data_IF_537398322649
#
_entry.id   IF_537398322649
#
_cell.length_a   1.000
_cell.length_b   1.000
_cell.length_c   1.000
_cell.angle_alpha   90.00
_cell.angle_beta   90.00
_cell.angle_gamma   90.00
#
_symmetry.space_group_name_H-M   'P 1'
#
loop_
_entity.id
_entity.type
_entity.pdbx_description
1 polymer ?
#
# COMPACT_ATOMS: atom_id res chain seq x y z
N UNK A 1 -2.45 11.69 18.03
CA UNK A 1 -2.46 9.96 17.29
C UNK A 1 -3.55 10.14 16.04
N UNK A 2 -3.64 9.70 15.07
CA UNK A 2 -4.88 9.22 14.05
C UNK A 2 -5.84 7.95 14.60
N UNK A 3 -6.77 8.16 14.78
CA UNK A 3 -7.38 6.54 15.00
C UNK A 3 -6.99 5.14 14.47
N UNK A 4 -7.12 3.87 15.08
CA UNK A 4 -6.67 3.11 14.10
C UNK A 4 -8.12 2.42 13.80
N UNK A 5 -7.93 1.47 12.99
CA UNK A 5 -9.47 0.98 12.59
C UNK A 5 -10.17 0.22 13.45
N UNK A 6 -11.53 0.59 13.51
CA UNK A 6 -12.20 -0.05 14.69
C UNK A 6 -12.95 -1.22 14.12
N UNK A 7 -14.08 -1.87 15.17
CA UNK A 7 -14.65 -3.34 14.58
C UNK A 7 -15.82 -2.87 13.65
N UNK A 8 -16.26 -1.86 13.78
CA UNK A 8 -17.05 -0.79 12.70
C UNK A 8 -16.23 -1.03 11.52
N UNK A 9 -15.57 -0.37 11.62
CA UNK A 9 -14.43 0.08 9.77
C UNK A 9 -14.02 -1.37 9.42
N UNK A 10 -14.04 -2.58 9.97
CA UNK A 10 -14.01 -3.81 9.36
C UNK A 10 -15.87 -4.64 8.54
N UNK A 11 -16.32 -4.14 9.32
CA UNK A 11 -17.45 -4.08 8.83
C UNK A 11 -18.12 -4.00 7.69
N UNK A 12 -17.71 -2.55 7.52
CA UNK A 12 -18.27 -1.44 6.45
C UNK A 12 -17.27 -2.27 5.14
N UNK A 13 -15.95 -2.13 4.95
CA UNK A 13 -15.15 -3.36 4.51
C UNK A 13 -15.52 -4.48 3.90
N UNK A 14 -16.01 -5.02 4.71
CA UNK A 14 -16.40 -6.75 4.34
C UNK A 14 -17.41 -6.87 3.32
N UNK A 15 -18.72 -5.77 3.93
CA UNK A 15 -19.92 -5.70 3.52
C UNK A 15 -19.51 -4.65 1.82
N UNK A 16 -18.31 -4.17 2.15
CA UNK A 16 -18.34 -3.71 0.16
C UNK A 16 -17.58 -4.51 -0.39
N UNK A 17 -16.88 -5.62 0.16
CA UNK A 17 -15.60 -6.92 -0.63
C UNK A 17 -16.70 -7.79 -0.55
N UNK A 18 -18.31 -8.21 0.26
CA UNK A 18 -19.51 -9.20 0.20
C UNK A 18 -18.51 -10.43 0.81
N UNK A 19 -17.41 -10.41 1.83
CA UNK A 19 -16.93 -11.46 2.90
C UNK A 19 -16.98 -11.39 4.22
N UNK A 20 -16.74 -11.87 5.15
CA UNK A 20 -17.02 -12.12 6.13
C UNK A 20 -15.96 -10.79 7.15
N UNK A 21 -16.46 -10.44 8.62
CA UNK A 21 -15.57 -9.52 8.61
C UNK A 21 -13.99 -9.31 8.86
N UNK A 22 -13.95 -10.99 9.57
CA UNK A 22 -12.25 -11.90 9.94
C UNK A 22 -12.05 -11.77 8.63
N UNK A 23 -12.07 -11.59 7.48
CA UNK A 23 -11.35 -11.99 6.12
C UNK A 23 -10.78 -10.80 6.21
N UNK A 24 -11.38 -9.23 6.47
CA UNK A 24 -11.01 -8.09 6.22
C UNK A 24 -9.71 -7.99 7.58
N UNK A 25 -10.04 -8.53 8.79
CA UNK A 25 -9.23 -8.35 9.87
C UNK A 25 -7.76 -8.80 9.82
N UNK A 26 -8.27 -10.31 8.82
CA UNK A 26 -6.85 -11.52 8.65
C UNK A 26 -6.10 -10.45 7.56
N UNK A 27 -6.80 -9.81 7.26
CA UNK A 27 -5.76 -9.04 5.47
C UNK A 27 -5.18 -8.01 6.39
N UNK A 28 -5.94 -7.28 7.50
CA UNK A 28 -5.09 -6.29 7.86
C UNK A 28 -4.17 -6.25 8.95
N UNK A 29 -4.21 -7.55 9.69
CA UNK A 29 -3.30 -7.53 10.84
C UNK A 29 -2.29 -8.16 10.10
N UNK A 30 -1.80 -9.06 8.73
CA UNK A 30 -0.77 -9.62 8.03
C UNK A 30 -0.11 -8.40 7.64
N UNK A 31 -0.86 -7.61 6.46
CA UNK A 31 -0.28 -6.42 5.65
C UNK A 31 -0.29 -5.00 6.44
N UNK A 32 -1.26 -4.54 7.40
CA UNK A 32 -0.91 -3.08 8.46
C UNK A 32 -0.81 -3.27 9.42
N UNK A 33 0.43 -4.38 9.63
CA UNK A 33 0.63 -4.38 11.36
C UNK A 33 0.90 -2.91 12.23
N UNK A 34 1.39 -1.99 11.36
CA UNK A 34 2.13 -0.92 11.96
C UNK A 34 0.81 0.02 11.75
N UNK A 35 -0.17 -0.16 11.01
CA UNK A 35 -1.36 1.06 10.57
C UNK A 35 -0.30 1.83 9.47
N UNK A 36 -1.15 3.12 9.96
CA UNK A 36 -1.51 3.59 8.37
C UNK A 36 -0.21 5.44 8.73
N UNK A 37 0.06 5.41 10.17
CA UNK A 37 0.73 6.86 10.68
C UNK A 37 1.41 6.55 11.21
N UNK A 38 2.35 7.77 11.35
CA UNK A 38 3.07 8.13 12.46
C UNK A 38 2.83 8.85 13.03
N UNK A 39 3.68 9.11 14.64
CA UNK A 39 3.45 9.84 15.49
C UNK A 39 2.70 11.47 14.98
N UNK A 40 3.26 12.30 13.90
CA UNK A 40 3.09 13.19 13.27
C UNK A 40 2.07 13.34 12.59
N UNK A 41 1.59 11.64 12.44
CA UNK A 41 0.24 12.01 11.39
C UNK A 41 0.54 12.07 9.86
N UNK A 42 1.54 11.78 9.96
CA UNK A 42 2.17 11.56 8.41
C UNK A 42 2.08 10.08 8.11
N UNK A 43 1.09 10.04 6.12
CA UNK A 43 0.86 8.52 6.01
C UNK A 43 2.04 7.76 6.21
N UNK A 44 2.42 6.20 6.23
CA UNK A 44 3.92 6.00 6.49
C UNK A 44 3.64 5.33 4.69
N UNK A 45 4.96 6.12 4.20
CA UNK A 45 4.84 5.87 2.67
C UNK A 45 6.20 4.82 2.81
N UNK A 46 6.60 4.66 1.29
CA UNK A 46 8.04 4.34 0.69
C UNK A 46 8.00 4.52 -0.76
N UNK A 47 8.96 5.70 -1.20
CA UNK A 47 9.06 6.31 -2.07
C UNK A 47 10.47 4.96 -3.01
N UNK A 48 9.93 4.84 -4.25
CA UNK A 48 9.95 3.70 -5.23
C UNK A 48 10.72 4.24 -6.49
N UNK A 49 12.28 5.53 -6.06
CA UNK A 49 13.14 5.85 -7.63
C UNK A 49 12.63 4.91 -8.94
N UNK A 50 12.69 3.96 -8.98
CA UNK A 50 12.57 2.68 -10.04
C UNK A 50 11.04 3.40 -10.55
N UNK A 51 10.24 3.42 -9.83
CA UNK A 51 9.03 3.96 -10.47
C UNK A 51 8.90 5.40 -11.18
N UNK A 52 9.59 6.36 -9.89
CA UNK A 52 10.12 7.55 -10.44
C UNK A 52 10.63 7.77 -11.90
N UNK A 53 11.75 7.08 -11.71
CA UNK A 53 12.30 6.92 -13.58
C UNK A 53 11.38 6.41 -14.31
N UNK A 54 10.32 5.55 -14.17
CA UNK A 54 9.76 5.03 -15.60
C UNK A 54 8.86 6.15 -15.55
N UNK A 55 8.41 7.04 -14.67
CA UNK A 55 7.26 8.01 -14.81
C UNK A 55 7.67 9.35 -15.45
N UNK A 56 8.88 9.42 -15.27
CA UNK A 56 9.98 11.05 -15.76
C UNK A 56 10.18 10.03 -16.99
N UNK A 57 10.46 9.59 -17.27
CA UNK A 57 10.99 8.38 -18.69
C UNK A 57 12.62 8.62 -18.45
N UNK A 58 13.25 8.51 -17.24
CA UNK A 58 14.84 8.77 -16.77
C UNK A 58 15.14 10.29 -16.76
N UNK A 59 14.39 11.06 -17.59
CA UNK A 59 14.62 12.57 -17.23
C UNK A 59 15.86 13.30 -16.27
N UNK A 60 15.40 12.26 -15.02
CA UNK A 60 16.10 12.99 -13.67
C UNK A 60 17.10 12.15 -12.90
N UNK A 61 17.58 11.06 -13.93
CA UNK A 61 18.90 10.13 -13.72
C UNK A 61 20.23 10.02 -13.42
N UNK A 62 20.62 11.49 -13.79
CA UNK A 62 21.97 12.08 -13.57
C UNK A 62 21.83 12.98 -12.82
N UNK A 63 20.86 13.22 -12.64
CA UNK A 63 20.51 14.68 -11.75
C UNK A 63 20.25 14.15 -10.03
N UNK A 64 19.68 13.12 -10.38
CA UNK A 64 19.31 12.78 -8.34
C UNK A 64 19.22 11.12 -8.56
N UNK A 65 20.48 10.41 -8.70
CA UNK A 65 20.46 9.25 -9.08
C UNK A 65 19.99 8.21 -7.57
N UNK A 66 20.25 8.77 -6.62
CA UNK A 66 19.50 8.32 -5.53
C UNK A 66 18.05 7.92 -5.05
N UNK A 67 17.33 9.29 -6.58
CA UNK A 67 15.96 9.18 -6.33
C UNK A 67 15.45 8.76 -8.21
N UNK A 68 16.33 8.42 -9.08
CA UNK A 68 15.96 8.16 -10.32
C UNK A 68 16.98 7.55 -10.63
N UNK A 69 16.32 5.75 -11.13
CA UNK A 69 17.56 4.69 -11.18
C UNK A 69 16.36 3.92 -12.24
N UNK A 70 17.14 3.13 -13.37
CA UNK A 70 16.16 2.09 -14.25
C UNK A 70 15.48 1.19 -13.30
N UNK A 71 16.94 0.16 -12.25
CA UNK A 71 16.79 -1.18 -11.88
C UNK A 71 16.14 -0.94 -10.61
N UNK A 72 15.38 -1.34 -10.36
CA UNK A 72 14.52 -1.91 -8.74
C UNK A 72 16.17 -2.01 -7.89
N UNK A 73 16.14 -1.34 -6.73
CA UNK A 73 17.34 -1.40 -5.58
C UNK A 73 16.55 -1.01 -4.53
N UNK A 74 17.09 -1.49 -3.04
CA UNK A 74 16.51 -0.65 -1.86
C UNK A 74 17.81 -0.04 -1.31
N UNK A 75 19.02 -0.21 -2.07
CA UNK A 75 19.95 0.54 -1.09
C UNK A 75 19.61 2.23 -1.07
N UNK A 76 18.88 2.88 -1.80
CA UNK A 76 18.60 4.29 -1.81
C UNK A 76 17.26 4.52 -0.48
N UNK A 77 16.37 3.55 0.00
CA UNK A 77 15.63 3.46 0.63
C UNK A 77 16.32 4.10 2.12
N UNK A 78 15.33 4.92 2.64
CA UNK A 78 15.65 5.40 4.43
C UNK A 78 16.05 4.63 5.24
N UNK A 79 16.66 5.05 5.55
CA UNK A 79 16.88 4.21 6.48
C UNK A 79 17.21 4.40 8.38
N UNK A 80 17.36 4.30 9.33
CA UNK A 80 16.86 4.95 10.75
C UNK A 80 17.04 4.13 11.56
N UNK A 81 17.18 4.45 13.47
CA UNK A 81 16.74 3.78 14.23
C UNK A 81 15.50 3.30 14.44
N UNK A 82 14.60 3.72 14.00
CA UNK A 82 13.28 3.00 13.91
C UNK A 82 12.56 3.36 13.01
N UNK A 83 11.49 2.87 12.37
CA UNK A 83 10.27 2.86 11.50
C UNK A 83 9.59 4.49 11.30
N UNK A 84 9.52 5.07 12.25
CA UNK A 84 8.90 6.60 12.23
C UNK A 84 9.77 7.64 11.67
N UNK A 85 11.55 7.27 12.03
CA UNK A 85 12.74 8.19 11.83
C UNK A 85 12.97 7.95 10.22
N UNK A 86 12.70 6.32 9.60
CA UNK A 86 12.56 6.11 8.22
C UNK A 86 11.13 6.40 7.15
N UNK A 87 9.78 6.47 8.17
CA UNK A 87 8.98 7.35 7.42
C UNK A 87 9.40 8.39 7.30
N UNK A 88 9.39 9.27 8.03
CA UNK A 88 10.60 11.29 7.96
C UNK A 88 10.68 11.38 7.19
N UNK A 89 12.23 10.45 6.83
CA UNK A 89 13.15 10.39 5.60
C UNK A 89 12.91 9.86 4.41
N UNK A 90 11.59 9.19 4.16
CA UNK A 90 11.17 8.93 3.02
C UNK A 90 10.16 10.10 2.53
N UNK A 91 9.25 10.62 3.33
CA UNK A 91 8.75 12.07 3.37
C UNK A 91 9.54 12.92 2.45
N UNK A 92 11.05 13.53 2.89
CA UNK A 92 11.97 14.09 2.28
C UNK A 92 12.40 13.99 1.05
N UNK A 93 12.64 12.49 1.23
CA UNK A 93 13.31 11.85 -0.51
C UNK A 93 12.02 11.92 -1.31
N UNK A 94 10.81 11.33 -0.96
CA UNK A 94 9.31 12.61 -1.79
C UNK A 94 9.51 13.99 -1.81
N UNK A 95 9.34 14.75 -1.25
CA UNK A 95 9.62 16.01 -1.02
C UNK A 95 10.49 16.59 -2.25
N UNK A 96 11.58 15.75 -2.31
CA UNK A 96 12.66 16.10 -3.07
C UNK A 96 12.28 15.52 -4.40
N UNK A 97 12.23 14.86 -4.88
CA UNK A 97 11.21 14.54 -6.17
C UNK A 97 9.74 15.20 -6.62
N UNK A 98 9.15 15.40 -5.49
CA UNK A 98 8.02 16.58 -5.81
C UNK A 98 8.84 17.38 -6.12
N UNK A 99 9.36 18.14 -5.82
CA UNK A 99 10.25 19.62 -6.34
C UNK A 99 10.35 19.72 -8.08
N UNK A 100 11.16 18.19 -8.26
CA UNK A 100 11.40 18.31 -9.79
C UNK A 100 10.11 17.62 -10.78
N UNK A 101 9.42 16.73 -10.38
CA UNK A 101 8.40 16.62 -10.80
C UNK A 101 7.09 15.78 -10.31
N UNK A 102 6.13 16.81 -9.03
CA UNK A 102 5.15 16.43 -8.88
C UNK A 102 4.03 15.16 -8.49
N UNK A 103 3.75 15.31 -9.90
CA UNK A 103 2.45 14.03 -10.12
C UNK A 103 3.36 13.04 -10.26
N UNK A 104 4.25 12.77 -11.16
CA UNK A 104 5.11 11.09 -10.85
C UNK A 104 5.75 11.27 -9.33
N UNK A 105 6.46 12.32 -8.79
CA UNK A 105 6.94 11.69 -7.66
C UNK A 105 5.92 11.47 -6.48
N UNK A 106 4.77 11.51 -6.49
CA UNK A 106 3.28 10.99 -5.67
C UNK A 106 2.95 9.80 -6.40
N UNK A 107 2.98 9.20 -7.55
CA UNK A 107 2.66 8.28 -8.09
C UNK A 107 3.44 7.28 -7.76
N UNK A 108 5.18 7.83 -7.65
CA UNK A 108 6.24 6.68 -7.38
C UNK A 108 5.99 6.12 -5.54
N UNK A 109 5.20 6.95 -5.39
CA UNK A 109 5.34 6.46 -3.62
C UNK A 109 4.26 5.15 -2.91
N UNK A 110 4.29 4.65 -2.70
CA UNK A 110 3.57 3.54 -1.87
C UNK A 110 3.12 4.35 -0.78
N UNK A 111 1.66 4.16 -0.40
CA UNK A 111 0.48 5.11 0.72
C UNK A 111 0.38 4.21 1.51
N UNK A 112 0.04 4.69 3.22
CA UNK A 112 -0.80 4.39 4.08
C UNK A 112 -0.74 3.01 4.69
N UNK A 113 -1.61 2.11 5.46
CA UNK A 113 -1.27 1.02 6.14
C UNK A 113 -1.19 -0.35 4.97
N UNK A 114 -1.90 -0.01 4.14
CA UNK A 114 -1.71 -1.18 2.97
C UNK A 114 -0.71 -1.03 1.93
N UNK A 115 0.35 0.38 2.21
CA UNK A 115 1.06 0.65 0.95
C UNK A 115 0.56 0.47 -0.72
N UNK A 116 -0.22 1.35 -0.63
CA UNK A 116 -1.54 1.28 -2.45
C UNK A 116 0.09 2.28 -3.12
N UNK A 117 0.48 1.55 -4.10
CA UNK A 117 1.26 2.80 -4.83
C UNK A 117 0.30 3.78 -5.46
N UNK A 118 0.40 4.80 -5.67
CA UNK A 118 0.00 6.13 -6.53
C UNK A 118 -0.05 5.93 -7.52
N UNK A 119 0.72 5.06 -8.52
CA UNK A 119 0.16 5.32 -9.74
C UNK A 119 -0.99 4.50 -9.65
N UNK A 120 -1.64 3.73 -8.93
CA UNK A 120 -2.36 2.52 -8.77
C UNK A 120 -4.27 3.44 -8.20
N UNK A 121 -3.57 4.88 -8.42
CA UNK A 121 -5.29 5.65 -7.78
C UNK A 121 -6.39 5.52 -8.32
N UNK A 122 -6.54 5.41 -9.53
CA UNK A 122 -7.66 4.82 -10.48
C UNK A 122 -8.15 3.72 -9.91
N UNK A 123 -7.42 2.23 -9.70
CA UNK A 123 -7.99 1.41 -9.08
C UNK A 123 -8.17 1.31 -8.10
N UNK A 124 -7.67 2.34 -7.43
CA UNK A 124 -8.16 2.59 -5.45
C UNK A 124 -9.34 3.31 -6.12
N UNK A 125 -10.44 3.87 -7.09
CA UNK A 125 -11.46 4.38 -7.39
C UNK A 125 -11.56 5.88 -7.18
N UNK A 126 -10.56 6.22 -6.95
CA UNK A 126 -9.90 7.81 -7.23
C UNK A 126 -10.13 8.22 -8.72
N UNK A 127 -10.32 9.59 -8.59
CA UNK A 127 -10.59 10.66 -10.39
C UNK A 127 -9.48 10.89 -10.42
N UNK A 128 -9.01 11.57 -9.46
CA UNK A 128 -7.42 12.10 -9.30
C UNK A 128 -6.39 11.59 -8.64
N UNK A 129 -5.11 11.99 -8.84
CA UNK A 129 -3.87 11.92 -7.89
C UNK A 129 -4.36 12.38 -6.83
N UNK A 130 -4.52 13.55 -6.71
CA UNK A 130 -4.51 14.83 -5.63
C UNK A 130 -5.60 14.00 -4.13
N UNK A 131 -7.23 13.30 -5.01
CA UNK A 131 -8.32 13.06 -4.34
C UNK A 131 -7.50 11.89 -3.11
N UNK A 132 -6.95 10.38 -4.09
CA UNK A 132 -6.12 9.64 -3.12
C UNK A 132 -5.03 9.88 -2.27
N UNK A 133 -4.18 10.94 -2.45
CA UNK A 133 -3.51 11.22 -1.24
C UNK A 133 -4.21 12.28 -0.56
N UNK A 134 -4.73 13.21 -0.38
CA UNK A 134 -5.60 13.49 0.43
C UNK A 134 -6.47 12.44 1.58
N UNK A 135 -7.27 11.25 0.61
CA UNK A 135 -7.57 10.07 1.86
C UNK A 135 -6.91 9.31 1.87
N UNK A 136 -5.40 9.08 1.67
CA UNK A 136 -4.15 8.53 2.61
C UNK A 136 -4.32 9.40 3.60
N UNK A 137 -4.02 10.30 3.52
CA UNK A 137 -4.12 11.47 4.99
C UNK A 137 -5.28 11.85 6.27
N UNK A 138 -6.52 11.28 5.37
CA UNK A 138 -7.51 11.19 5.73
C UNK A 138 -7.95 10.54 7.51
N UNK A 139 -7.51 9.29 7.58
CA UNK A 139 -7.74 7.92 8.33
C UNK A 139 -7.25 7.04 7.58
N UNK A 140 -7.25 5.93 8.56
CA UNK A 140 -7.13 4.44 8.42
C UNK A 140 -8.35 3.77 7.83
N UNK A 141 -9.06 4.37 7.98
CA UNK A 141 -10.60 3.83 7.32
C UNK A 141 -10.50 4.38 5.95
N UNK A 142 -9.94 5.37 5.62
CA UNK A 142 -9.94 5.96 4.13
C UNK A 142 -8.65 5.05 3.52
N UNK A 143 -7.76 4.57 3.87
CA UNK A 143 -6.68 4.08 3.61
C UNK A 143 -7.17 2.55 3.66
N UNK A 144 -7.96 1.88 4.27
CA UNK A 144 -8.91 0.67 4.14
C UNK A 144 -9.57 0.53 2.98
N UNK A 145 -10.55 1.72 2.70
CA UNK A 145 -11.66 1.60 1.80
C UNK A 145 -10.79 1.71 0.49
N UNK A 146 -9.63 2.54 0.08
CA UNK A 146 -8.84 2.36 -0.62
C UNK A 146 -8.52 1.31 -1.52
N UNK A 147 -8.17 0.33 -0.20
CA UNK A 147 -7.56 -1.10 -0.47
C UNK A 147 -8.64 -2.09 -0.98
N UNK A 148 -10.26 -1.83 -0.53
CA UNK A 148 -11.06 -2.61 -0.80
C UNK A 148 -11.39 -2.28 -2.62
N UNK A 149 -11.23 -1.42 -2.89
CA UNK A 149 -11.30 -0.57 -4.37
C UNK A 149 -9.98 -1.23 -5.66
N UNK A 150 -8.90 -1.48 -4.73
CA UNK A 150 -7.70 -1.88 -5.10
C UNK A 150 -8.06 -3.46 -6.02
N UNK A 151 -8.34 -4.63 -4.14
CA UNK A 151 -8.56 -5.35 -4.34
C UNK A 151 -9.91 -6.32 -5.15
N UNK A 152 -10.59 -5.16 -5.50
CA UNK A 152 -11.83 -5.10 -6.50
C UNK A 152 -11.64 -4.85 -7.63
N UNK A 153 -10.89 -4.08 -8.20
CA UNK A 153 -10.67 -3.46 -9.54
C UNK A 153 -9.32 -3.66 -9.85
N UNK A 154 -8.40 -3.72 -9.49
CA UNK A 154 -7.18 -4.22 -9.81
C UNK A 154 -6.78 -5.39 -10.52
N UNK A 155 -6.48 -5.71 -11.92
CA UNK A 155 -6.45 -6.62 -12.54
C UNK A 155 -7.46 -7.17 -13.03
N UNK A 156 -8.60 -6.66 -13.26
CA UNK A 156 -9.93 -7.04 -13.20
C UNK A 156 -10.66 -7.87 -12.57
N UNK A 157 -9.97 -7.06 -11.00
CA UNK A 157 -10.77 -7.79 -9.95
C UNK A 157 -10.42 -9.22 -9.54
N UNK A 158 -9.14 -9.49 -9.80
CA UNK A 158 -8.43 -10.84 -9.23
C UNK A 158 -7.96 -10.86 -7.65
N UNK A 159 -7.85 -9.43 -7.41
CA UNK A 159 -8.02 -9.98 -5.61
C UNK A 159 -8.63 -10.33 -4.97
N UNK A 160 -10.15 -9.69 -5.33
CA UNK A 160 -11.37 -10.33 -4.93
C UNK A 160 -11.96 -11.27 -5.34
N UNK A 161 -11.48 -11.84 -6.40
CA UNK A 161 -12.24 -13.51 -6.48
C UNK A 161 -11.16 -13.98 -5.87
N UNK A 162 -9.70 -14.10 -5.68
CA UNK A 162 -8.85 -14.85 -4.89
C UNK A 162 -9.65 -14.88 -3.27
N UNK A 163 -9.65 -13.48 -2.91
CA UNK A 163 -10.48 -13.31 -1.29
C UNK A 163 -11.81 -14.01 -0.87
N UNK A 164 -12.05 -13.99 -1.79
CA UNK A 164 -13.65 -15.30 -1.83
C UNK A 164 -13.43 -16.23 -1.85
N UNK A 165 -12.19 -16.86 -2.64
CA UNK A 165 -11.89 -18.61 -2.99
C UNK A 165 -10.95 -18.75 -1.69
N UNK A 166 -10.16 -17.94 -0.47
CA UNK A 166 -9.61 -17.90 0.52
C UNK A 166 -10.92 -18.15 1.23
N UNK A 167 -11.56 -17.58 1.70
CA UNK A 167 -12.25 -17.56 2.73
C UNK A 167 -13.52 -18.77 2.48
N UNK A 168 -13.78 -19.14 1.16
CA UNK A 168 -14.57 -20.12 0.74
C UNK A 168 -13.47 -21.57 1.17
N UNK A 169 -12.48 -21.69 0.46
CA UNK A 169 -11.45 -22.95 0.46
C UNK A 169 -10.36 -23.14 1.76
N UNK A 170 -10.11 -22.22 2.32
CA UNK A 170 -9.13 -21.92 3.28
C UNK A 170 -7.51 -21.60 2.41
N UNK A 171 -7.67 -21.49 0.79
CA UNK A 171 -6.50 -21.19 0.16
C UNK A 171 -5.92 -19.76 -0.10
N UNK A 172 -5.35 -19.14 0.63
CA UNK A 172 -5.01 -18.30 0.88
C UNK A 172 -3.96 -17.84 -0.23
N UNK A 173 -3.18 -18.20 -0.90
CA UNK A 173 -1.86 -18.58 -1.79
C UNK A 173 -2.30 -17.57 -3.04
N UNK A 174 -3.16 -17.72 -3.50
CA UNK A 174 -3.86 -17.01 -4.74
C UNK A 174 -3.80 -15.37 -4.54
N UNK A 175 -4.51 -14.93 -3.55
CA UNK A 175 -4.64 -13.97 -2.75
C UNK A 175 -3.48 -12.98 -2.43
N UNK A 176 -2.38 -14.21 -1.50
CA UNK A 176 -1.02 -13.53 -0.92
C UNK A 176 -0.67 -13.29 -2.53
N UNK A 177 -0.22 -14.04 -3.87
CA UNK A 177 0.28 -13.99 -4.89
C UNK A 177 0.08 -12.68 -5.60
N UNK A 178 -1.48 -12.21 -5.53
CA UNK A 178 -1.74 -11.54 -5.81
C UNK A 178 -1.24 -10.07 -5.25
N UNK A 179 -1.26 -9.47 -4.02
CA UNK A 179 -0.86 -8.85 -3.22
C UNK A 179 0.94 -8.68 -3.33
N UNK A 180 1.10 -9.80 -2.48
CA UNK A 180 2.73 -9.55 -2.62
C UNK A 180 3.68 -10.02 -3.59
N UNK A 181 3.17 -10.57 -4.45
CA UNK A 181 3.68 -11.06 -5.86
C UNK A 181 4.32 -12.70 -5.31
N UNK A 182 4.96 -12.84 -7.12
CA UNK A 182 5.83 -14.02 -6.43
C UNK A 182 6.53 -14.47 -5.29
N UNK A 183 6.85 -13.55 -4.54
CA UNK A 183 8.29 -13.64 -3.15
C UNK A 183 7.16 -13.86 -1.92
N UNK A 184 5.55 -13.79 -2.36
CA UNK A 184 4.77 -14.11 -0.98
C UNK A 184 5.21 -15.36 0.06
N UNK A 185 5.44 -16.26 -0.79
CA UNK A 185 5.38 -17.50 -0.27
C UNK A 185 6.95 -17.83 0.85
N UNK A 186 7.90 -17.14 0.21
CA UNK A 186 9.17 -16.47 0.99
C UNK A 186 9.13 -15.69 2.23
N UNK A 187 8.05 -15.13 2.67
CA UNK A 187 7.51 -14.61 3.99
C UNK A 187 6.35 -14.80 4.50
N UNK A 188 6.07 -16.07 3.62
CA UNK A 188 4.62 -17.37 4.09
C UNK A 188 3.35 -16.26 4.05
N UNK A 189 3.29 -15.12 3.07
CA UNK A 189 1.84 -14.38 3.36
C UNK A 189 0.75 -15.33 3.86
N UNK A 190 0.53 -16.30 2.93
CA UNK A 190 -0.70 -17.12 2.85
C UNK A 190 -0.64 -17.79 4.17
N UNK A 191 0.15 -18.28 4.87
CA UNK A 191 0.21 -19.06 6.21
C UNK A 191 -0.74 -18.56 6.89
N UNK A 192 0.44 -16.97 7.02
CA UNK A 192 -0.02 -16.08 7.78
C UNK A 192 -1.53 -15.63 8.08
N UNK A 193 -1.73 -15.22 6.81
CA UNK A 193 -3.50 -14.58 6.21
C UNK A 193 -4.34 -15.73 7.27
N UNK A 194 -3.86 -17.64 6.47
CA UNK A 194 -5.06 -18.49 6.66
C UNK A 194 -4.73 -18.06 8.23
N UNK A 195 -3.91 -18.11 9.22
CA UNK A 195 -3.99 -18.40 10.41
C UNK A 195 -4.74 -16.83 11.46
N UNK A 196 -4.36 -16.47 10.71
CA UNK A 196 -5.26 -14.76 10.85
C UNK A 196 -6.28 -14.69 11.18
N UNK A 197 -6.92 -15.74 10.04
CA UNK A 197 -8.25 -15.81 9.61
C UNK A 197 -9.17 -17.04 10.62
N UNK A 198 -8.27 -17.73 11.01
CA UNK A 198 -9.33 -18.87 12.47
C UNK A 198 -8.79 -18.48 13.28
N UNK A 199 -8.44 -16.91 13.98
CA UNK A 199 -8.97 -16.27 15.14
C UNK A 199 -10.20 -15.60 15.19
#
# INVERSE_FOLDING_TARGET
MKPRLTEADFQVAAERLGVPPAAVKAVCTVEAPNGGFDPEGRPRILFEGHVFHRNTGGKFDAMVPDLSFRTWTSRFYATGANMDVRNAREHERLARAAALARPAALMSASWGAFQLLGENFASCGFHTLQDFINAMYDGELAQLLAFCEFVMHDRGGKGLKALKQAVATGNWTPFAEFYNGSQQAKNKYDQRLKAAFGK
#
